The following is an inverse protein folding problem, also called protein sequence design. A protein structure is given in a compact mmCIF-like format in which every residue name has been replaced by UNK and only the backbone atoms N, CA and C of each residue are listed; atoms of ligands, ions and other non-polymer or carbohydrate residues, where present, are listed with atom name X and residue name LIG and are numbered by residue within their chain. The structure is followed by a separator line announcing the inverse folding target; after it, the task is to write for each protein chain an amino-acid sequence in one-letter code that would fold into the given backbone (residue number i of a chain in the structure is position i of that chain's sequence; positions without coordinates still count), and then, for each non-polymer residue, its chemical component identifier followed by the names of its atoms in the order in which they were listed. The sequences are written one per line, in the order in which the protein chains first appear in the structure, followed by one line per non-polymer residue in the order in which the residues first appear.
data_IF_531609619321
#
_entry.id   IF_531609619321
#
_cell.length_a   1.000
_cell.length_b   1.000
_cell.length_c   1.000
_cell.angle_alpha   90.00
_cell.angle_beta   90.00
_cell.angle_gamma   90.00
#
_symmetry.space_group_name_H-M   'P 1'
#
loop_
_entity.id
_entity.type
_entity.pdbx_description
1 polymer ?
#
# COMPACT_ATOMS: atom_id res chain seq x y z
N UNK A 1 7.45 11.36 3.16
CA UNK A 1 7.95 9.83 2.00
C UNK A 1 6.58 9.19 2.35
N UNK A 2 6.44 8.54 0.94
CA UNK A 2 5.14 7.63 1.11
C UNK A 2 5.90 6.58 0.25
N UNK A 3 5.00 5.33 1.16
CA UNK A 3 5.93 3.58 0.52
C UNK A 3 4.56 3.36 0.56
N UNK A 4 4.53 2.41 -0.75
CA UNK A 4 3.37 1.61 -1.26
C UNK A 4 3.70 0.32 -0.82
N UNK A 5 3.15 -0.26 -0.32
CA UNK A 5 3.01 -2.01 -0.02
C UNK A 5 2.00 -2.80 -0.55
N UNK A 6 2.56 -3.92 -0.81
CA UNK A 6 1.13 -4.86 -1.60
C UNK A 6 1.44 -5.65 0.21
N UNK A 7 0.29 -6.75 0.80
CA UNK A 7 0.30 -7.31 1.71
C UNK A 7 -0.01 -8.50 1.41
N UNK A 8 0.42 -9.69 2.04
CA UNK A 8 -0.18 -10.81 1.85
C UNK A 8 -1.75 -10.71 1.95
N UNK A 9 -2.48 -11.82 1.98
CA UNK A 9 -3.93 -11.93 1.73
C UNK A 9 -4.42 -12.32 2.65
N UNK A 10 -3.60 -12.58 3.75
CA UNK A 10 -3.93 -13.39 5.17
C UNK A 10 -4.30 -13.00 6.12
N UNK A 11 -4.22 -13.26 7.46
CA UNK A 11 -4.55 -12.38 8.67
C UNK A 11 -3.17 -11.66 8.65
N UNK A 12 -2.11 -12.54 8.43
CA UNK A 12 -0.82 -11.73 8.75
C UNK A 12 -0.47 -10.30 8.00
N UNK A 13 -1.10 -10.58 6.89
CA UNK A 13 -0.80 -8.88 6.22
C UNK A 13 0.54 -9.06 5.95
N UNK A 14 1.38 -9.72 5.66
CA UNK A 14 2.94 -8.86 5.70
C UNK A 14 3.46 -8.28 4.65
N UNK A 15 3.94 -7.78 4.54
CA UNK A 15 4.69 -6.87 2.90
C UNK A 15 5.26 -7.78 2.06
N UNK A 16 4.97 -7.88 0.80
CA UNK A 16 5.53 -8.80 0.07
C UNK A 16 6.14 -7.96 -1.15
N UNK A 17 5.64 -6.83 -1.38
CA UNK A 17 6.63 -6.07 -2.49
C UNK A 17 6.30 -4.18 -1.43
N UNK A 18 7.61 -3.54 -1.70
CA UNK A 18 7.33 -2.17 -1.60
C UNK A 18 7.78 -1.45 -2.94
N UNK A 19 7.08 -0.27 -3.07
CA UNK A 19 7.48 0.98 -3.87
C UNK A 19 7.54 2.27 -3.69
N UNK A 20 7.72 3.05 -4.40
CA UNK A 20 7.80 4.45 -4.09
C UNK A 20 6.91 5.08 -4.45
N UNK A 21 5.64 4.66 -5.31
CA UNK A 21 4.93 5.13 -5.88
C UNK A 21 3.47 4.17 -6.73
N UNK A 22 2.68 4.16 -6.25
CA UNK A 22 1.34 3.76 -6.55
C UNK A 22 1.58 2.84 -7.83
N UNK A 23 1.95 4.09 -8.86
CA UNK A 23 2.25 3.23 -10.48
C UNK A 23 3.15 2.22 -10.34
N UNK A 24 4.49 2.82 -9.66
CA UNK A 24 5.26 1.30 -9.80
C UNK A 24 5.24 0.11 -8.92
N UNK A 25 4.25 0.26 -8.19
CA UNK A 25 3.42 -0.74 -6.97
C UNK A 25 2.50 -1.83 -8.40
N UNK A 26 1.98 -0.84 -8.65
CA UNK A 26 0.95 -1.69 -10.32
C UNK A 26 1.47 -2.50 -11.13
N UNK A 27 2.50 -1.63 -11.33
CA UNK A 27 3.47 -2.40 -12.34
C UNK A 27 3.84 -3.60 -11.94
N UNK A 28 5.01 -3.87 -10.83
CA UNK A 28 4.92 -4.96 -10.41
C UNK A 28 4.62 -6.01 -9.87
N UNK A 29 3.39 -5.50 -9.67
CA UNK A 29 2.14 -6.76 -9.27
C UNK A 29 1.39 -6.98 -10.55
N UNK A 30 0.97 -6.52 -11.69
CA UNK A 30 0.98 -6.54 -12.84
C UNK A 30 -0.71 -6.21 -12.51
N UNK A 31 -1.01 -4.77 -12.60
CA UNK A 31 -2.16 -4.13 -12.02
C UNK A 31 -2.11 -3.18 -12.68
N UNK A 32 -3.29 -2.27 -12.26
CA UNK A 32 -3.29 -0.77 -12.60
C UNK A 32 -3.17 0.09 -11.10
N UNK A 33 -2.58 1.34 -11.38
CA UNK A 33 -2.29 2.13 -10.24
C UNK A 33 -3.76 2.37 -9.58
N UNK A 34 -4.25 2.47 -10.50
CA UNK A 34 -5.89 2.62 -10.38
C UNK A 34 -6.67 1.57 -8.85
N UNK A 35 -6.29 0.56 -9.60
CA UNK A 35 -6.38 -0.59 -8.38
C UNK A 35 -6.00 0.18 -7.50
N UNK A 36 -4.41 -0.40 -7.07
CA UNK A 36 -3.78 0.12 -6.00
C UNK A 36 -4.37 1.20 -5.13
N UNK A 37 -4.78 2.21 -5.59
CA UNK A 37 -4.71 3.47 -4.84
C UNK A 37 -6.47 3.36 -4.53
N UNK A 38 -7.37 3.09 -4.95
CA UNK A 38 -8.79 2.48 -4.61
C UNK A 38 -8.59 1.43 -4.03
N UNK A 39 -7.87 0.56 -3.70
CA UNK A 39 -7.66 -0.14 -2.77
C UNK A 39 -7.84 0.42 -1.03
N UNK A 40 -6.57 1.22 -1.37
CA UNK A 40 -5.92 2.18 -0.21
C UNK A 40 -6.85 3.05 0.32
N UNK A 41 -7.67 3.52 -0.59
CA UNK A 41 -8.75 4.55 -0.17
C UNK A 41 -9.61 3.88 0.34
N UNK A 42 -10.57 2.47 -0.11
CA UNK A 42 -11.36 1.94 0.67
C UNK A 42 -10.79 1.24 2.18
N UNK A 43 -9.30 0.95 2.70
CA UNK A 43 -9.09 0.67 3.61
C UNK A 43 -9.17 2.08 4.83
N UNK A 44 -8.77 2.68 4.37
CA UNK A 44 -8.44 4.18 4.85
C UNK A 44 -10.11 4.79 5.49
N UNK A 45 -11.22 4.19 4.48
CA UNK A 45 -12.45 4.69 4.90
C UNK A 45 -12.84 3.61 5.46
N UNK A 46 -12.47 2.62 6.18
CA UNK A 46 -12.86 1.49 6.67
C UNK A 46 -13.90 0.48 5.83
N UNK A 47 -13.51 0.76 4.79
CA UNK A 47 -14.62 -0.40 3.82
C UNK A 47 -14.31 -1.74 4.16
N UNK A 48 -12.88 -2.36 4.40
CA UNK A 48 -12.13 -3.48 4.33
C UNK A 48 -11.24 -3.37 4.98
N UNK A 49 -10.94 -4.59 5.54
CA UNK A 49 -10.32 -4.81 6.90
C UNK A 49 -8.94 -5.40 6.61
N UNK A 50 -8.87 -6.11 5.12
CA UNK A 50 -7.36 -7.00 4.59
C UNK A 50 -6.87 -6.47 3.61
N UNK A 51 -6.10 -5.40 3.41
CA UNK A 51 -6.55 -4.13 1.97
C UNK A 51 -5.10 -5.30 1.50
N UNK A 52 -5.13 -5.45 0.22
CA UNK A 52 -3.84 -6.10 -0.12
C UNK A 52 -2.50 -5.04 -0.58
N UNK A 53 -3.45 -3.87 -0.79
CA UNK A 53 -2.16 -2.78 -0.85
C UNK A 53 -2.83 -1.37 -0.31
N UNK A 54 -1.18 -1.15 0.40
CA UNK A 54 -1.55 0.27 1.41
C UNK A 54 -0.26 1.30 0.89
N UNK A 55 -0.74 2.25 1.33
CA UNK A 55 0.14 3.45 1.14
C UNK A 55 0.27 4.02 2.75
N UNK A 56 1.98 3.96 3.47
CA UNK A 56 2.50 3.91 4.29
C UNK A 56 2.96 5.52 4.32
N UNK A 57 2.74 7.00 5.20
CA UNK A 57 3.62 7.55 5.02
C UNK A 57 4.97 7.59 6.78
N UNK A 58 5.84 7.83 5.78
CA UNK A 58 7.26 7.68 7.20
C UNK A 58 7.75 8.85 6.91
N UNK A 59 7.39 9.64 8.49
CA UNK A 59 7.75 11.01 8.71
C UNK A 59 9.32 10.83 9.15
N UNK A 60 10.26 11.57 8.59
CA UNK A 60 11.55 11.73 8.69
C UNK A 60 12.38 12.98 9.16
N UNK A 61 13.54 13.10 9.92
CA UNK A 61 14.09 14.24 10.70
C UNK A 61 13.25 14.74 11.41
N UNK A 62 12.77 14.51 12.24
CA UNK A 62 11.77 14.42 12.84
C UNK A 62 12.23 14.20 14.71
N UNK A 63 13.57 13.50 14.31
CA UNK A 63 13.61 12.87 15.73
C UNK A 63 14.22 13.65 16.96
N UNK A 64 14.65 14.64 17.00
CA UNK A 64 14.31 15.37 17.83
C UNK A 64 15.70 14.65 18.64
#
# INVERSE_FOLDING_TARGET
MKIWMKLTNDKYQLPMMIADSAAELARMCNTTSNNVVSTNSHFRKGRITNPSYVCVTIEEGDEV
#
